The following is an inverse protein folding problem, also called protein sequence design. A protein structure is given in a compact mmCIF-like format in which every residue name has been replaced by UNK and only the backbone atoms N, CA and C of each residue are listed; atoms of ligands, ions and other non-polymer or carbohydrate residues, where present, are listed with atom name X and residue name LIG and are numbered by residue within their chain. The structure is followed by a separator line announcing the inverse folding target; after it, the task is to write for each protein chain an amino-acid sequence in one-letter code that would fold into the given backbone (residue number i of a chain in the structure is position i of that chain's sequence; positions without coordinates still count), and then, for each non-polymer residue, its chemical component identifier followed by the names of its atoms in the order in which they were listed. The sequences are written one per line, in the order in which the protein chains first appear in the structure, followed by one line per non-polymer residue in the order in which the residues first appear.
data_IF_298569215689
#
_entry.id   IF_298569215689
#
_cell.length_a   1.000
_cell.length_b   1.000
_cell.length_c   1.000
_cell.angle_alpha   90.00
_cell.angle_beta   90.00
_cell.angle_gamma   90.00
#
_symmetry.space_group_name_H-M   'P 1'
#
loop_
_entity.id
_entity.type
_entity.pdbx_description
1 polymer ?
#
# COMPACT_ATOMS: atom_id res chain seq x y z
N UNK A 1 10.46 33.64 -8.62
CA UNK A 1 10.41 32.18 -8.77
C UNK A 1 9.06 32.09 -9.72
N UNK A 2 9.11 31.38 -10.80
CA UNK A 2 8.53 31.11 -11.81
C UNK A 2 7.94 29.33 -10.94
N UNK A 3 7.08 29.07 -10.57
CA UNK A 3 6.38 27.94 -10.08
C UNK A 3 6.47 26.90 -11.63
N UNK A 4 7.23 25.86 -11.51
CA UNK A 4 7.24 24.53 -12.84
C UNK A 4 5.98 24.52 -13.11
N UNK A 5 5.92 24.19 -14.44
CA UNK A 5 4.43 23.57 -14.91
C UNK A 5 3.52 22.55 -13.62
N UNK A 6 2.62 22.36 -13.96
CA UNK A 6 1.85 21.22 -12.89
C UNK A 6 2.11 20.50 -13.35
N UNK A 7 2.53 20.32 -15.05
CA UNK A 7 2.39 18.72 -16.00
C UNK A 7 3.59 18.60 -15.62
N UNK A 8 5.22 18.67 -14.74
CA UNK A 8 6.31 18.04 -15.36
C UNK A 8 6.72 17.16 -13.56
N UNK A 9 5.63 17.20 -12.72
CA UNK A 9 6.19 16.35 -11.29
C UNK A 9 4.75 15.15 -11.64
N UNK A 10 5.89 13.77 -12.25
CA UNK A 10 5.25 12.36 -12.06
C UNK A 10 4.38 12.24 -12.51
N UNK A 11 4.63 11.98 -13.72
CA UNK A 11 3.47 11.00 -14.60
C UNK A 11 3.64 9.41 -14.64
N UNK A 12 4.60 8.84 -13.81
CA UNK A 12 5.13 7.72 -13.65
C UNK A 12 4.98 6.76 -12.10
N UNK A 13 4.74 7.15 -10.85
CA UNK A 13 4.42 6.72 -9.95
C UNK A 13 3.64 5.39 -10.37
N UNK A 14 3.85 4.57 -10.06
CA UNK A 14 3.41 3.29 -10.39
C UNK A 14 2.13 2.99 -9.66
N UNK A 15 0.74 3.33 -11.16
CA UNK A 15 -0.17 3.88 -10.55
C UNK A 15 -1.06 2.03 -10.28
N UNK A 16 -0.46 1.01 -9.61
CA UNK A 16 -0.97 -0.10 -9.17
C UNK A 16 -0.62 0.43 -7.02
N UNK A 17 -0.23 0.98 -6.76
CA UNK A 17 -0.25 1.17 -5.49
C UNK A 17 -0.68 2.63 -5.16
N UNK A 18 -0.41 3.69 -6.48
CA UNK A 18 -0.12 5.09 -6.16
C UNK A 18 -1.90 5.19 -6.89
N UNK A 19 -2.40 4.21 -7.31
CA UNK A 19 -3.94 4.69 -8.05
C UNK A 19 -4.83 4.28 -6.80
N UNK A 20 -4.19 4.01 -5.66
CA UNK A 20 -4.87 3.94 -4.54
C UNK A 20 -5.71 5.12 -4.28
N UNK A 21 -7.10 5.30 -4.12
CA UNK A 21 -8.72 6.71 -4.16
C UNK A 21 -8.80 6.71 -5.32
N UNK A 22 -8.17 6.44 -6.46
CA UNK A 22 -8.94 6.82 -7.66
C UNK A 22 -9.88 6.22 -8.41
N UNK A 23 -10.47 5.06 -7.45
CA UNK A 23 -11.43 4.34 -7.15
C UNK A 23 -12.08 4.18 -5.61
N UNK A 24 -13.00 4.55 -5.16
CA UNK A 24 -13.14 4.71 -3.68
C UNK A 24 -13.14 3.34 -3.22
N UNK A 25 -12.09 3.18 -2.33
CA UNK A 25 -11.99 1.65 -1.60
C UNK A 25 -12.91 0.96 -0.87
N UNK A 26 -13.81 2.15 -0.75
CA UNK A 26 -15.38 1.57 0.53
C UNK A 26 -16.47 1.36 -0.68
N UNK A 27 -15.86 1.60 -1.58
CA UNK A 27 -16.97 0.81 -2.95
C UNK A 27 -17.40 -0.34 -3.01
N UNK A 28 -18.55 -0.76 -2.95
CA UNK A 28 -18.83 -2.34 -3.01
C UNK A 28 -18.15 -3.14 -4.44
N UNK A 29 -17.67 -2.44 -5.75
CA UNK A 29 -17.07 -2.84 -6.59
C UNK A 29 -15.69 -2.82 -6.19
N UNK A 30 -15.53 -2.31 -5.36
CA UNK A 30 -13.43 -2.24 -5.21
C UNK A 30 -12.89 -3.68 -5.07
N UNK A 31 -12.58 -4.48 -5.17
CA UNK A 31 -11.45 -5.41 -5.47
C UNK A 31 -10.36 -5.71 -4.31
N UNK A 32 -9.40 -4.02 -4.11
CA UNK A 32 -8.63 -4.02 -3.61
C UNK A 32 -7.47 -4.23 -4.61
N UNK A 33 -5.77 -4.70 -4.33
CA UNK A 33 -4.92 -4.31 -5.31
C UNK A 33 -4.75 -5.67 -5.91
N UNK A 34 -4.02 -5.63 -7.11
CA UNK A 34 -3.82 -6.75 -7.84
C UNK A 34 -2.23 -7.12 -7.53
N UNK A 35 -1.78 -8.07 -7.89
CA UNK A 35 -0.25 -8.56 -8.35
C UNK A 35 0.08 -9.25 -7.15
N UNK A 36 1.99 -9.44 -7.12
CA UNK A 36 2.23 -9.93 -5.99
C UNK A 36 1.38 -10.12 -4.75
N UNK A 37 1.24 -9.22 -3.92
CA UNK A 37 0.43 -8.58 -2.89
C UNK A 37 -0.87 -8.03 -2.73
N UNK A 38 -1.79 -8.41 -3.83
CA UNK A 38 -2.44 -8.33 -4.23
C UNK A 38 -4.05 -8.96 -3.70
N UNK A 39 -5.09 -8.78 -3.11
CA UNK A 39 -6.28 -9.81 -3.07
C UNK A 39 -6.15 -11.13 -4.22
N UNK A 40 -6.66 -12.26 -3.13
CA UNK A 40 -6.97 -13.12 -4.30
C UNK A 40 -7.90 -12.60 -4.78
N UNK A 41 -9.05 -11.87 -4.54
CA UNK A 41 -9.91 -11.48 -5.42
C UNK A 41 -9.95 -10.91 -6.48
N UNK A 42 -8.70 -9.63 -6.26
CA UNK A 42 -8.31 -8.86 -7.20
C UNK A 42 -7.72 -9.83 -8.56
N UNK A 43 -7.05 -10.69 -8.27
CA UNK A 43 -6.15 -11.66 -8.83
C UNK A 43 -6.65 -12.33 -9.98
N UNK A 44 -8.02 -13.26 -9.23
CA UNK A 44 -8.90 -13.90 -9.51
C UNK A 44 -9.96 -13.21 -10.46
N UNK A 45 -10.42 -12.22 -10.38
CA UNK A 45 -10.98 -11.44 -11.20
C UNK A 45 -10.44 -10.61 -12.21
N UNK A 46 -9.44 -10.65 -12.10
CA UNK A 46 -8.62 -10.54 -13.02
C UNK A 46 -7.84 -11.63 -14.48
N UNK A 47 -7.41 -12.23 -13.92
CA UNK A 47 -7.44 -13.90 -14.20
C UNK A 47 -9.04 -14.10 -15.37
N UNK A 48 -9.92 -14.43 -14.89
CA UNK A 48 -10.92 -15.05 -15.38
C UNK A 48 -11.78 -13.55 -16.15
N UNK A 49 -11.90 -12.43 -15.94
CA UNK A 49 -12.21 -11.30 -16.98
C UNK A 49 -12.46 -11.90 -18.37
N UNK A 50 -13.04 -11.19 -18.91
CA UNK A 50 -13.51 -11.33 -20.81
C UNK A 50 -12.89 -10.23 -21.15
N UNK A 51 -12.86 -8.45 -20.72
CA UNK A 51 -12.53 -7.38 -21.02
C UNK A 51 -11.55 -6.39 -19.50
N UNK A 52 -10.33 -6.21 -20.11
CA UNK A 52 -9.33 -5.49 -18.77
C UNK A 52 -9.50 -4.43 -19.45
N UNK A 53 -9.92 -3.04 -18.84
CA UNK A 53 -9.69 -1.97 -18.75
C UNK A 53 -8.78 -1.74 -17.91
N UNK A 54 -7.16 -0.97 -18.65
CA UNK A 54 -6.41 -0.96 -17.48
C UNK A 54 -5.92 0.56 -18.04
N UNK A 55 -6.25 1.71 -17.03
CA UNK A 55 -5.93 3.39 -17.07
C UNK A 55 -4.40 3.51 -15.95
N UNK A 56 -3.73 4.34 -17.18
CA UNK A 56 -2.56 4.49 -16.71
C UNK A 56 -1.32 4.22 -15.96
N UNK A 57 -1.90 2.58 -16.36
CA UNK A 57 -0.84 1.51 -15.30
C UNK A 57 0.16 0.53 -16.17
N UNK A 58 1.78 0.83 -15.54
CA UNK A 58 2.22 -0.19 -16.43
C UNK A 58 2.16 -1.68 -15.92
N UNK A 59 1.93 -2.10 -16.81
CA UNK A 59 2.45 -3.94 -16.46
C UNK A 59 3.79 -4.36 -16.01
N UNK A 60 4.14 -4.35 -14.70
CA UNK A 60 5.13 -4.36 -14.41
C UNK A 60 5.46 -5.88 -13.92
N UNK A 61 6.40 -6.50 -13.51
CA UNK A 61 6.95 -7.76 -12.78
C UNK A 61 5.78 -8.19 -11.98
N UNK A 62 5.45 -6.99 -11.05
CA UNK A 62 5.15 -7.04 -9.75
C UNK A 62 3.10 -7.02 -9.63
N UNK A 63 3.32 -6.93 -10.57
CA UNK A 63 1.43 -6.83 -10.91
C UNK A 63 1.03 -8.12 -11.97
N UNK A 64 1.78 -8.24 -12.92
CA UNK A 64 1.45 -9.63 -14.05
C UNK A 64 1.94 -10.87 -13.55
N UNK A 65 3.29 -10.71 -12.50
CA UNK A 65 3.80 -12.18 -12.35
C UNK A 65 4.24 -12.88 -13.57
N UNK A 66 3.83 -13.74 -13.92
CA UNK A 66 4.05 -14.70 -15.44
C UNK A 66 3.05 -13.89 -16.64
N UNK A 67 3.90 -13.43 -17.32
CA UNK A 67 3.34 -12.60 -18.44
C UNK A 67 2.40 -12.87 -19.28
N UNK A 68 2.74 -14.67 -19.66
CA UNK A 68 2.25 -15.37 -20.89
C UNK A 68 0.97 -16.23 -20.35
N UNK A 69 0.35 -15.80 -18.65
CA UNK A 69 -0.42 -16.30 -18.46
C UNK A 69 -1.46 -15.07 -18.03
N UNK A 70 -1.14 -13.97 -17.54
CA UNK A 70 -1.82 -12.62 -17.21
C UNK A 70 -2.68 -12.05 -18.05
N UNK A 71 -4.34 -11.92 -17.80
CA UNK A 71 -5.62 -11.76 -18.30
C UNK A 71 -5.60 -12.70 -19.72
N UNK A 72 -5.38 -14.08 -19.85
CA UNK A 72 -4.57 -14.53 -21.36
C UNK A 72 -5.72 -14.91 -21.83
N UNK A 73 -7.66 -14.85 -21.11
CA UNK A 73 -8.56 -14.58 -21.87
C UNK A 73 -9.17 -13.46 -22.07
N UNK A 74 -8.85 -12.36 -21.66
CA UNK A 74 -9.40 -11.15 -22.00
C UNK A 74 -8.96 -10.50 -22.84
N UNK A 75 -9.89 -9.78 -23.44
CA UNK A 75 -8.99 -8.11 -24.46
C UNK A 75 -8.56 -7.62 -23.66
N UNK A 76 -7.70 -6.93 -24.05
CA UNK A 76 -7.26 -6.05 -23.08
C UNK A 76 -6.92 -3.73 -23.56
N UNK A 77 -7.80 -3.23 -23.15
CA UNK A 77 -7.65 -1.99 -23.48
C UNK A 77 -7.09 -1.24 -22.92
N UNK A 78 -5.87 -0.57 -23.22
CA UNK A 78 -4.99 0.45 -22.14
C UNK A 78 -5.28 1.85 -22.55
N UNK A 79 -5.49 2.47 -21.74
CA UNK A 79 -5.40 3.93 -21.91
C UNK A 79 -4.14 4.50 -21.10
N UNK A 80 -3.14 5.04 -21.49
CA UNK A 80 -2.39 6.09 -20.71
C UNK A 80 -1.78 6.80 -21.66
N UNK A 81 -0.69 7.72 -20.76
CA UNK A 81 -0.06 9.14 -21.71
C UNK A 81 0.85 9.12 -22.06
N UNK A 82 1.55 7.67 -21.97
CA UNK A 82 3.02 7.31 -22.30
C UNK A 82 2.56 6.09 -23.37
N UNK A 83 3.38 6.98 -24.45
CA UNK A 83 3.19 5.90 -25.72
C UNK A 83 4.38 4.23 -25.33
N UNK A 84 5.08 5.22 -24.49
CA UNK A 84 6.07 4.32 -24.32
C UNK A 84 6.05 3.00 -23.69
N UNK A 85 4.54 3.25 -23.01
CA UNK A 85 4.41 1.98 -22.08
C UNK A 85 3.30 0.84 -22.98
N UNK A 86 2.84 1.45 -24.01
CA UNK A 86 2.03 0.62 -24.77
C UNK A 86 2.39 -0.48 -25.59
N UNK A 87 2.17 -1.57 -25.27
CA UNK A 87 2.31 -2.99 -25.81
C UNK A 87 3.89 -3.21 -24.99
N UNK A 88 4.62 -2.67 -24.38
CA UNK A 88 5.73 -2.71 -23.73
C UNK A 88 5.64 -4.50 -22.96
N UNK A 89 4.86 -4.62 -22.01
CA UNK A 89 5.09 -5.89 -21.22
C UNK A 89 4.15 -6.61 -21.36
N UNK A 90 2.93 -6.35 -21.83
CA UNK A 90 2.01 -6.68 -22.09
C UNK A 90 1.14 -6.71 -23.77
N UNK A 91 0.80 -7.39 -24.51
CA UNK A 91 0.24 -6.84 -26.00
C UNK A 91 -1.40 -6.80 -25.72
N UNK A 92 -1.30 -5.44 -26.31
CA UNK A 92 -2.96 -5.06 -26.10
C UNK A 92 -4.02 -5.22 -26.99
N UNK A 93 -4.87 -5.22 -27.21
CA UNK A 93 -5.67 -5.77 -27.91
C UNK A 93 -6.25 -4.06 -28.70
N UNK A 94 -6.16 -3.05 -27.94
CA UNK A 94 -6.82 -1.43 -28.37
C UNK A 94 -5.82 -0.69 -27.38
N UNK A 95 -5.54 0.29 -27.71
CA UNK A 95 -5.07 1.36 -26.42
C UNK A 95 -5.19 3.01 -27.28
N UNK A 96 -5.41 3.58 -26.22
CA UNK A 96 -5.98 4.87 -26.55
C UNK A 96 -4.35 5.73 -25.28
N UNK A 97 -3.72 6.58 -26.50
CA UNK A 97 -3.08 7.74 -25.84
C UNK A 97 -3.40 8.90 -25.40
N UNK A 98 -3.02 9.35 -24.35
CA UNK A 98 -3.93 10.90 -24.28
C UNK A 98 -3.87 11.30 -22.47
N UNK A 99 -4.60 11.75 -22.20
CA UNK A 99 -5.08 12.17 -21.07
C UNK A 99 -6.34 11.65 -20.48
N UNK A 100 -6.39 10.30 -19.64
CA UNK A 100 -7.44 9.74 -18.83
C UNK A 100 -8.54 10.30 -18.71
N UNK A 101 -8.86 11.28 -18.07
CA UNK A 101 -9.94 12.52 -18.06
C UNK A 101 -10.31 12.74 -18.74
N UNK A 102 -10.32 13.08 -19.99
CA UNK A 102 -10.74 13.43 -21.67
C UNK A 102 -11.09 11.93 -22.26
N UNK A 103 -10.15 11.03 -22.16
CA UNK A 103 -10.62 9.78 -22.72
C UNK A 103 -11.71 9.38 -21.98
N UNK A 104 -11.70 9.42 -20.79
CA UNK A 104 -13.25 8.47 -20.21
C UNK A 104 -14.24 9.21 -20.33
N UNK A 105 -13.95 10.26 -20.25
CA UNK A 105 -15.49 11.63 -20.92
C UNK A 105 -15.80 11.46 -22.02
N UNK A 106 -15.19 11.23 -23.07
CA UNK A 106 -15.02 10.53 -24.52
C UNK A 106 -15.90 9.35 -24.67
N UNK A 107 -15.33 8.05 -23.72
CA UNK A 107 -15.75 6.94 -24.24
C UNK A 107 -17.50 6.79 -23.12
N UNK A 108 -17.64 7.91 -21.83
CA UNK A 108 -18.92 7.00 -21.47
C UNK A 108 -19.77 8.11 -22.17
N UNK A 109 -18.96 9.29 -22.81
CA UNK A 109 -20.51 9.82 -23.63
C UNK A 109 -20.78 8.62 -24.99
N UNK A 110 -19.98 7.43 -24.95
CA UNK A 110 -20.91 6.99 -26.50
C UNK A 110 -20.96 5.21 -25.85
N UNK A 111 -20.97 5.03 -24.40
CA UNK A 111 -21.84 4.09 -23.98
C UNK A 111 -23.15 4.12 -23.33
N UNK A 112 -23.59 2.95 -23.92
CA UNK A 112 -24.92 2.95 -22.94
C UNK A 112 -24.70 2.10 -21.73
N UNK A 113 -25.37 2.83 -20.49
CA UNK A 113 -25.62 1.78 -19.65
C UNK A 113 -25.78 0.37 -20.36
N UNK A 114 -24.74 -0.68 -19.49
CA UNK A 114 -24.94 -2.14 -19.77
C UNK A 114 -25.10 -2.98 -18.40
N UNK A 115 -25.39 -3.75 -18.38
CA UNK A 115 -26.18 -5.11 -17.10
C UNK A 115 -24.90 -5.60 -17.26
N UNK A 116 -24.06 -5.87 -15.71
CA UNK A 116 -22.84 -6.86 -15.33
C UNK A 116 -23.11 -7.92 -13.90
N UNK A 117 -24.93 -7.81 -14.10
CA UNK A 117 -25.37 -8.44 -12.57
C UNK A 117 -24.38 -9.66 -12.14
N UNK A 118 -24.39 -10.61 -13.49
CA UNK A 118 -23.72 -11.98 -13.36
C UNK A 118 -22.21 -11.55 -13.07
N UNK A 119 -21.51 -10.92 -13.54
CA UNK A 119 -20.33 -10.33 -13.19
C UNK A 119 -19.82 -10.13 -12.02
N UNK A 120 -20.34 -9.11 -11.40
CA UNK A 120 -20.99 -8.36 -9.91
C UNK A 120 -21.01 -9.60 -9.08
N UNK A 121 -21.98 -10.57 -9.10
CA UNK A 121 -22.23 -11.56 -8.10
C UNK A 121 -21.08 -12.32 -8.44
N UNK A 122 -20.57 -12.67 -9.26
CA UNK A 122 -18.99 -13.59 -9.50
C UNK A 122 -17.53 -12.73 -8.62
N UNK A 123 -17.78 -11.79 -8.95
CA UNK A 123 -17.02 -11.00 -7.80
C UNK A 123 -16.77 -10.86 -6.57
N UNK A 124 -18.40 -10.92 -6.08
CA UNK A 124 -18.84 -10.88 -4.53
C UNK A 124 -18.24 -12.23 -3.87
N UNK A 125 -18.62 -13.01 -4.71
CA UNK A 125 -18.69 -14.40 -4.34
C UNK A 125 -17.06 -14.42 -4.03
N UNK A 126 -16.40 -14.16 -5.06
CA UNK A 126 -14.62 -14.06 -4.65
C UNK A 126 -14.23 -13.07 -3.52
N UNK A 127 -14.43 -11.70 -2.99
CA UNK A 127 -14.75 -11.45 -1.89
C UNK A 127 -14.86 -12.09 -0.72
N UNK A 128 -16.40 -13.20 -0.53
CA UNK A 128 -16.83 -14.05 0.51
C UNK A 128 -15.91 -15.19 0.65
N UNK A 129 -15.36 -15.88 -0.56
CA UNK A 129 -14.17 -16.96 -1.02
C UNK A 129 -13.01 -16.43 0.33
N UNK A 130 -12.38 -15.50 -0.47
CA UNK A 130 -10.94 -15.02 -0.28
C UNK A 130 -11.22 -13.33 0.52
N UNK A 131 -11.53 -13.91 2.23
CA UNK A 131 -11.16 -12.25 2.21
C UNK A 131 -10.05 -12.17 3.11
N UNK A 132 -9.55 -10.65 2.86
CA UNK A 132 -8.21 -10.49 3.83
C UNK A 132 -8.34 -10.84 5.46
N UNK A 133 -7.04 -11.66 5.92
CA UNK A 133 -7.22 -12.10 7.21
C UNK A 133 -6.06 -11.90 8.06
N UNK A 134 -6.02 -11.79 9.35
CA UNK A 134 -5.22 -11.90 10.46
C UNK A 134 -5.20 -12.30 11.39
N UNK A 135 -4.28 -12.29 12.29
CA UNK A 135 -4.83 -12.77 13.43
C UNK A 135 -4.88 -11.51 14.66
N UNK A 136 -6.35 -11.56 14.71
CA UNK A 136 -6.93 -10.52 15.56
C UNK A 136 -6.56 -10.86 16.99
N UNK A 137 -6.35 -11.90 17.35
CA UNK A 137 -5.89 -11.65 19.05
C UNK A 137 -4.54 -11.37 19.75
N UNK A 138 -3.87 -10.79 18.76
CA UNK A 138 -2.25 -10.08 19.06
C UNK A 138 -2.09 -8.79 18.06
N UNK A 139 -1.46 -7.92 18.79
CA UNK A 139 -0.82 -6.74 17.83
C UNK A 139 -0.08 -7.32 16.11
N UNK A 140 -0.90 -6.70 15.88
CA UNK A 140 -0.08 -6.72 14.16
C UNK A 140 -0.33 -5.71 13.55
N UNK A 141 0.62 -5.56 12.23
CA UNK A 141 0.56 -4.77 11.54
C UNK A 141 -1.15 -3.94 10.87
N UNK A 142 -1.44 -5.55 10.12
CA UNK A 142 -3.32 -5.15 9.58
C UNK A 142 -3.72 -4.26 10.76
N UNK A 143 -4.35 -5.31 12.01
CA UNK A 143 -4.64 -4.65 13.40
C UNK A 143 -4.57 -2.96 13.07
N UNK A 144 -3.15 -2.30 13.33
CA UNK A 144 -2.91 -1.24 13.75
C UNK A 144 -3.57 -0.18 12.51
N UNK A 145 -3.40 -1.12 11.13
CA UNK A 145 -4.11 -0.30 9.99
C UNK A 145 -5.54 0.20 10.21
N UNK A 146 -5.82 -1.07 10.28
CA UNK A 146 -7.61 -0.90 10.50
C UNK A 146 -7.94 0.13 11.12
N UNK A 147 -7.14 -0.19 12.79
CA UNK A 147 -7.48 1.23 14.04
C UNK A 147 -7.24 2.53 13.25
N UNK A 148 -6.03 2.69 12.65
CA UNK A 148 -5.95 4.14 11.72
C UNK A 148 -6.82 4.57 11.20
N UNK A 149 -7.69 3.92 10.26
CA UNK A 149 -8.73 3.82 9.48
C UNK A 149 -9.98 4.12 10.33
N UNK A 150 -10.47 3.24 11.09
CA UNK A 150 -11.78 3.07 11.93
C UNK A 150 -11.49 4.97 12.81
N UNK A 151 -10.22 5.15 13.56
CA UNK A 151 -9.84 6.41 13.83
C UNK A 151 -9.76 8.06 13.67
N UNK A 152 -9.42 7.35 11.91
CA UNK A 152 -9.76 8.52 11.09
C UNK A 152 -10.56 8.91 10.39
N UNK A 153 -11.21 7.80 10.43
CA UNK A 153 -12.92 7.45 9.64
C UNK A 153 -12.55 7.30 8.08
N UNK A 154 -11.23 7.13 7.75
CA UNK A 154 -10.36 7.33 6.34
C UNK A 154 -10.29 8.82 5.84
N UNK A 155 -9.71 9.63 6.68
CA UNK A 155 -9.82 10.68 6.26
C UNK A 155 -8.40 11.13 5.96
N UNK A 156 -7.39 10.36 6.79
CA UNK A 156 -5.89 11.37 6.81
C UNK A 156 -4.98 10.88 5.70
N UNK A 157 -4.27 11.25 5.26
CA UNK A 157 -3.02 11.33 4.33
C UNK A 157 -2.29 10.51 4.69
N UNK A 158 -2.22 9.61 4.45
CA UNK A 158 -0.85 8.07 5.13
C UNK A 158 -0.17 7.95 4.00
N UNK A 159 1.00 8.36 4.35
CA UNK A 159 2.49 8.17 3.56
C UNK A 159 3.34 7.03 4.31
N UNK A 160 3.89 6.39 3.10
CA UNK A 160 4.57 4.81 3.92
C UNK A 160 6.02 5.20 3.36
N UNK A 161 6.62 4.12 4.78
CA UNK A 161 8.04 4.16 4.17
C UNK A 161 8.09 2.38 2.98
N UNK A 162 8.59 1.50 2.70
CA UNK A 162 8.51 0.13 2.15
C UNK A 162 9.29 -0.89 2.79
N UNK A 163 8.07 -1.84 2.53
CA UNK A 163 8.52 -2.81 3.22
C UNK A 163 6.86 -3.46 3.63
N UNK A 164 6.83 -4.50 4.56
CA UNK A 164 5.64 -5.43 4.73
C UNK A 164 4.61 -3.96 5.32
N UNK A 165 4.89 -2.86 6.36
CA UNK A 165 4.15 -1.90 6.33
C UNK A 165 3.38 -1.12 5.56
N UNK A 166 4.53 -1.16 4.46
CA UNK A 166 3.65 -0.45 3.18
C UNK A 166 2.72 -1.32 2.48
N UNK A 167 2.77 -2.79 2.39
CA UNK A 167 1.47 -3.69 2.53
C UNK A 167 0.78 -3.43 2.89
N UNK A 168 0.55 -3.60 3.97
CA UNK A 168 -0.46 -3.53 5.10
C UNK A 168 -1.07 -2.38 4.57
N UNK A 169 -0.63 -1.35 4.46
CA UNK A 169 -1.09 0.10 4.73
C UNK A 169 -2.00 0.45 3.09
N UNK A 170 -1.27 -0.48 1.95
CA UNK A 170 -2.16 -0.77 1.22
C UNK A 170 -3.40 -2.05 0.96
N UNK A 171 -3.42 -2.85 1.91
CA UNK A 171 -4.43 -3.51 1.94
C UNK A 171 -5.60 -3.36 2.77
N UNK A 172 -5.56 -2.59 4.18
CA UNK A 172 -6.01 -2.37 5.27
C UNK A 172 -6.65 -1.02 5.78
N UNK A 173 -6.35 -0.22 4.42
CA UNK A 173 -6.74 1.26 4.97
C UNK A 173 -7.47 1.52 3.77
N UNK A 174 -8.46 1.80 3.71
CA UNK A 174 -9.66 2.29 2.48
C UNK A 174 -9.10 3.62 2.19
N UNK A 175 -8.63 3.69 0.76
CA UNK A 175 -8.79 5.36 0.62
C UNK A 175 -9.82 5.64 -0.29
N UNK A 176 -10.39 6.37 0.22
CA UNK A 176 -11.61 7.41 -0.92
C UNK A 176 -11.23 8.46 -1.76
N UNK A 177 -9.74 9.06 -2.00
CA UNK A 177 -10.08 9.72 -2.74
C UNK A 177 -8.26 9.76 -2.95
N UNK A 178 -7.83 10.40 -4.54
CA UNK A 178 -6.91 10.51 -5.01
C UNK A 178 -5.87 11.16 -3.86
N UNK A 179 -4.35 11.24 -3.80
CA UNK A 179 -3.44 11.43 -3.21
C UNK A 179 -4.00 11.54 -1.63
N UNK A 180 -4.70 10.30 -1.60
CA UNK A 180 -4.48 10.34 -0.21
C UNK A 180 -2.93 9.18 0.67
N UNK A 181 -2.89 8.69 -0.63
CA UNK A 181 -1.34 7.61 0.03
C UNK A 181 -0.28 8.18 -1.04
N UNK A 182 0.56 8.57 -0.35
CA UNK A 182 1.69 8.74 -0.79
C UNK A 182 2.99 7.83 -0.45
N UNK A 183 3.30 7.44 -1.53
CA UNK A 183 4.30 6.13 -1.01
C UNK A 183 5.53 6.08 -2.70
N UNK A 184 6.91 5.67 -2.27
CA UNK A 184 7.87 5.33 -3.15
C UNK A 184 7.41 3.87 -3.91
N UNK A 185 6.14 3.82 -4.64
CA UNK A 185 5.59 2.43 -5.59
C UNK A 185 6.80 1.98 -6.39
N UNK A 186 7.36 3.11 -7.13
CA UNK A 186 8.26 2.86 -8.24
C UNK A 186 9.77 2.45 -7.87
N UNK A 187 10.45 3.27 -6.86
CA UNK A 187 11.88 2.42 -7.20
C UNK A 187 11.96 2.23 -5.33
N UNK A 188 10.74 2.01 -4.81
CA UNK A 188 10.88 1.10 -3.14
C UNK A 188 11.60 1.88 -2.29
N UNK A 189 12.13 3.34 -2.21
CA UNK A 189 12.93 4.13 -1.67
C UNK A 189 12.82 3.76 -0.20
N UNK A 190 12.97 3.67 0.88
CA UNK A 190 13.12 3.10 2.27
C UNK A 190 13.88 4.38 2.89
N UNK A 191 13.08 5.27 3.43
CA UNK A 191 13.05 6.80 4.11
C UNK A 191 12.70 7.56 3.43
N UNK A 192 11.75 6.87 2.79
CA UNK A 192 11.13 8.40 1.48
C UNK A 192 9.64 8.63 2.59
N UNK A 193 9.45 8.00 3.60
CA UNK A 193 8.18 7.84 4.53
C UNK A 193 8.24 9.49 4.98
N UNK A 194 9.22 9.51 5.67
CA UNK A 194 8.80 11.02 6.96
C UNK A 194 9.11 12.40 6.21
N UNK A 195 10.07 12.23 5.28
CA UNK A 195 10.30 13.54 4.47
C UNK A 195 9.13 14.03 3.40
N UNK A 196 8.18 12.47 3.05
CA UNK A 196 7.00 12.33 2.23
C UNK A 196 6.21 13.14 3.20
N UNK A 197 5.61 12.93 4.53
CA UNK A 197 5.00 13.50 5.58
C UNK A 197 5.23 14.85 5.92
N UNK A 198 6.23 15.32 6.36
CA UNK A 198 6.29 16.66 6.33
C UNK A 198 6.18 17.72 5.44
N UNK A 199 6.28 17.11 3.92
CA UNK A 199 5.84 18.01 2.33
C UNK A 199 4.77 17.56 2.97
N UNK A 200 3.71 16.55 3.32
CA UNK A 200 2.31 16.56 2.55
C UNK A 200 1.28 17.41 3.76
N UNK A 201 2.29 17.63 4.76
CA UNK A 201 1.61 18.58 6.16
C UNK A 201 1.92 19.50 5.67
N UNK A 202 3.10 20.13 5.08
CA UNK A 202 3.09 21.58 4.92
C UNK A 202 2.44 22.25 3.42
N UNK A 203 1.59 20.94 2.83
CA UNK A 203 1.04 21.10 1.38
C UNK A 203 -0.27 21.43 1.89
N UNK A 204 -0.65 20.34 2.74
CA UNK A 204 -2.32 20.00 3.68
C UNK A 204 -2.27 20.53 5.04
N UNK A 205 -2.06 21.61 5.59
CA UNK A 205 -1.48 22.05 6.73
C UNK A 205 -3.06 21.83 7.34
N UNK A 206 -4.19 22.04 6.57
CA UNK A 206 -5.78 21.42 7.92
C UNK A 206 -6.24 19.92 7.67
N UNK A 207 -5.14 19.07 7.11
CA UNK A 207 -4.87 17.47 7.11
C UNK A 207 -4.36 16.67 7.75
N UNK A 208 -4.83 15.63 8.70
CA UNK A 208 -4.11 14.72 9.59
C UNK A 208 -3.42 13.63 8.45
N UNK A 209 -2.09 14.02 8.78
CA UNK A 209 -0.87 13.17 8.31
C UNK A 209 -0.46 12.30 9.04
N UNK A 210 -0.52 10.40 8.75
CA UNK A 210 0.28 9.75 9.41
C UNK A 210 1.17 8.87 8.43
N UNK A 211 2.13 9.04 8.62
CA UNK A 211 3.83 8.03 8.24
C UNK A 211 3.58 6.85 9.04
N UNK A 212 3.51 5.83 7.57
CA UNK A 212 3.55 4.09 8.68
C UNK A 212 5.15 3.91 8.06
N UNK A 213 5.75 3.95 8.69
CA UNK A 213 7.10 3.10 8.10
C UNK A 213 7.55 1.82 9.41
N UNK A 214 8.34 1.25 8.76
CA UNK A 214 9.25 -0.13 9.76
C UNK A 214 10.57 0.65 10.22
N UNK A 215 10.89 -0.11 11.43
CA UNK A 215 11.97 -0.11 12.11
C UNK A 215 13.22 0.46 11.36
N UNK A 216 13.62 -0.61 10.36
CA UNK A 216 14.57 -0.34 9.06
C UNK A 216 14.35 1.01 8.50
N UNK A 217 13.29 1.66 8.54
CA UNK A 217 13.09 2.59 7.62
C UNK A 217 13.30 3.77 8.21
N UNK A 218 12.62 3.30 9.27
CA UNK A 218 12.74 4.98 10.16
C UNK A 218 14.58 4.78 10.52
N UNK A 219 15.40 4.33 10.65
CA UNK A 219 16.69 4.81 10.79
C UNK A 219 16.94 5.37 9.72
N UNK A 220 16.70 5.16 8.45
CA UNK A 220 17.63 5.92 7.61
C UNK A 220 17.78 7.46 7.64
N UNK A 221 16.62 8.12 7.98
CA UNK A 221 16.35 9.17 8.18
C UNK A 221 15.53 9.84 9.60
N UNK A 222 15.39 9.15 10.58
CA UNK A 222 15.04 9.78 11.88
C UNK A 222 15.31 10.81 12.54
N UNK A 223 16.63 11.44 12.47
CA UNK A 223 17.29 12.86 12.29
C UNK A 223 16.38 13.84 11.63
N UNK A 224 15.12 13.72 10.88
CA UNK A 224 14.26 14.58 10.25
C UNK A 224 12.81 15.02 11.43
N UNK A 225 12.48 13.69 12.31
CA UNK A 225 11.99 14.46 13.44
C UNK A 225 12.61 15.71 13.52
N UNK A 226 13.27 16.04 13.79
CA UNK A 226 13.83 17.81 14.60
C UNK A 226 13.33 18.61 13.12
N UNK A 227 13.36 18.07 12.20
CA UNK A 227 13.11 18.94 11.53
C UNK A 227 11.56 19.18 11.61
N UNK A 228 10.56 18.66 11.78
CA UNK A 228 9.07 18.18 12.07
C UNK A 228 9.06 19.30 13.65
N UNK A 229 9.98 18.80 14.51
CA UNK A 229 9.71 19.70 15.72
C UNK A 229 10.41 21.13 15.68
N UNK A 230 11.29 21.34 15.29
CA UNK A 230 11.82 22.97 14.58
C UNK A 230 10.84 23.59 14.14
N UNK A 231 10.07 22.90 13.27
CA UNK A 231 8.75 23.96 12.03
C UNK A 231 7.61 23.91 12.94
N UNK A 232 7.21 23.07 14.10
CA UNK A 232 6.12 23.09 14.28
C UNK A 232 5.10 22.39 13.19
N UNK A 233 5.47 21.12 12.84
CA UNK A 233 4.96 20.46 11.77
C UNK A 233 4.21 19.14 12.38
N UNK A 234 2.73 19.18 12.53
CA UNK A 234 2.22 18.63 13.43
C UNK A 234 2.22 16.82 12.11
N UNK A 235 3.10 16.17 12.42
CA UNK A 235 2.88 14.46 11.51
C UNK A 235 2.60 13.40 13.27
N UNK A 236 2.13 12.22 12.77
CA UNK A 236 2.02 11.26 14.02
C UNK A 236 3.27 10.23 12.50
N UNK A 237 4.23 10.17 13.44
CA UNK A 237 5.09 9.01 12.83
C UNK A 237 5.17 7.55 13.40
N UNK A 238 4.33 6.60 12.58
CA UNK A 238 4.02 4.99 13.39
C UNK A 238 5.58 5.09 12.79
N UNK A 239 5.75 3.52 14.00
CA UNK A 239 7.06 3.01 13.54
C UNK A 239 6.55 1.36 14.16
N UNK A 240 6.31 0.53 13.09
CA UNK A 240 6.07 -0.81 12.92
C UNK A 240 7.59 -1.73 13.29
N UNK A 241 7.77 -2.11 14.56
CA UNK A 241 9.10 -2.27 15.40
C UNK A 241 9.12 -3.77 15.27
N UNK A 242 9.30 -4.47 14.38
CA UNK A 242 9.54 -5.75 14.57
C UNK A 242 11.05 -6.62 14.64
N UNK A 243 11.71 -5.37 14.62
CA UNK A 243 13.36 -5.73 14.93
C UNK A 243 13.95 -6.65 13.76
N UNK A 244 13.48 -6.64 12.65
CA UNK A 244 13.86 -7.12 11.18
C UNK A 244 13.60 -6.26 10.18
N UNK A 245 14.39 -6.91 9.47
CA UNK A 245 13.83 -5.97 7.62
C UNK A 245 12.82 -7.09 7.34
N UNK A 246 11.76 -6.86 7.49
CA UNK A 246 10.62 -8.54 7.77
C UNK A 246 10.10 -8.58 6.35
N UNK A 247 9.88 -7.45 5.35
CA UNK A 247 9.80 -8.21 4.11
C UNK A 247 10.86 -9.14 3.08
N UNK A 248 12.31 -8.96 3.87
CA UNK A 248 13.61 -9.45 3.18
C UNK A 248 13.02 -10.78 4.04
N UNK A 249 12.83 -10.96 5.52
CA UNK A 249 12.83 -12.08 6.07
C UNK A 249 11.48 -12.97 5.87
N UNK A 250 10.70 -12.05 5.69
CA UNK A 250 9.34 -13.36 4.70
C UNK A 250 9.93 -13.88 3.26
N UNK A 251 10.56 -13.26 2.59
CA UNK A 251 11.00 -13.75 1.56
C UNK A 251 12.20 -15.51 1.93
N UNK A 252 13.25 -14.87 2.82
CA UNK A 252 14.04 -15.56 3.42
C UNK A 252 13.48 -16.91 3.83
N UNK A 253 12.38 -16.74 4.71
CA UNK A 253 11.27 -17.80 5.20
C UNK A 253 10.70 -19.03 4.13
N UNK A 254 10.00 -18.34 3.26
CA UNK A 254 8.90 -18.84 2.38
C UNK A 254 10.25 -19.57 1.06
N UNK A 255 11.14 -18.64 1.02
CA UNK A 255 11.50 -19.17 -0.32
C UNK A 255 13.08 -19.84 -0.19
N UNK A 256 13.73 -19.54 1.07
CA UNK A 256 15.12 -19.49 1.07
C UNK A 256 15.51 -20.57 2.24
N UNK A 257 14.40 -21.29 2.61
CA UNK A 257 14.58 -22.68 3.54
C UNK A 257 14.44 -21.93 5.48
N UNK A 258 15.08 -21.19 5.51
CA UNK A 258 14.62 -19.82 6.47
C UNK A 258 16.15 -19.62 6.95
N UNK A 259 16.71 -19.67 5.76
CA UNK A 259 18.22 -19.25 5.84
C UNK A 259 18.42 -17.32 5.98
N UNK A 260 18.08 -16.80 7.35
CA UNK A 260 18.61 -15.88 7.88
C UNK A 260 19.59 -15.41 7.23
N UNK A 261 19.66 -13.77 6.70
CA UNK A 261 21.02 -13.77 6.49
C UNK A 261 20.84 -12.08 6.65
N UNK A 262 21.68 -11.23 7.34
CA UNK A 262 21.70 -9.72 7.54
C UNK A 262 20.26 -9.45 7.67
N UNK A 263 19.30 -10.11 8.37
CA UNK A 263 17.68 -9.37 8.43
C UNK A 263 17.31 -8.65 9.19
N UNK A 264 17.91 -9.30 10.97
CA UNK A 264 17.91 -9.10 12.17
C UNK A 264 18.29 -7.67 12.48
N UNK A 265 17.74 -6.87 13.59
CA UNK A 265 17.94 -5.38 13.52
C UNK A 265 18.14 -5.36 14.70
N UNK A 266 18.90 -6.71 15.87
CA UNK A 266 19.41 -6.96 17.49
C UNK A 266 19.60 -5.76 17.49
N UNK A 267 19.62 -4.30 17.78
CA UNK A 267 19.87 -3.11 18.46
C UNK A 267 19.33 -3.12 19.54
N UNK A 268 19.76 -1.81 20.56
CA UNK A 268 19.66 -1.14 21.28
C UNK A 268 18.72 0.08 20.66
N UNK A 269 18.84 0.40 19.69
CA UNK A 269 17.75 1.54 19.75
C UNK A 269 16.81 1.59 20.20
N UNK A 270 16.29 2.59 21.00
CA UNK A 270 15.23 2.76 21.64
C UNK A 270 14.48 4.39 20.89
N UNK A 271 13.24 3.74 19.72
CA UNK A 271 13.15 4.92 19.02
C UNK A 271 11.57 5.90 20.15
N UNK A 272 11.28 5.48 21.46
CA UNK A 272 10.58 6.60 21.99
C UNK A 272 11.82 7.46 22.46
N UNK A 273 13.43 7.19 23.44
CA UNK A 273 14.29 7.81 23.57
C UNK A 273 14.83 8.90 22.74
N UNK A 274 14.92 8.53 21.07
CA UNK A 274 15.04 8.87 20.11
C UNK A 274 14.43 10.25 19.82
N UNK A 275 13.12 9.79 19.40
CA UNK A 275 12.41 11.10 19.36
C UNK A 275 11.97 11.91 19.97
N UNK A 276 11.94 11.26 21.57
CA UNK A 276 11.70 12.46 22.62
C UNK A 276 13.10 13.43 22.61
N UNK A 277 14.11 12.91 22.36
CA UNK A 277 15.39 13.63 22.49
C UNK A 277 15.70 14.58 20.99
N UNK A 278 15.12 14.21 19.96
CA UNK A 278 14.91 15.28 18.68
C UNK A 278 13.71 16.20 18.92
N UNK A 279 12.92 15.92 20.46
CA UNK A 279 11.72 17.14 20.81
C UNK A 279 10.64 16.75 20.14
N UNK A 280 9.98 15.22 19.96
CA UNK A 280 8.97 15.03 19.41
C UNK A 280 8.05 14.56 21.00
N UNK A 281 6.80 14.38 20.98
CA UNK A 281 6.36 13.50 21.65
C UNK A 281 6.20 11.92 20.95
N UNK A 282 6.15 10.87 22.51
CA UNK A 282 6.77 9.80 21.98
C UNK A 282 6.02 8.43 22.34
N UNK A 283 5.57 8.00 22.07
CA UNK A 283 4.82 6.78 22.59
C UNK A 283 5.19 4.97 22.44
N UNK A 284 5.31 4.44 23.14
CA UNK A 284 5.26 2.71 22.84
C UNK A 284 3.97 2.35 23.04
N UNK A 285 3.52 1.39 22.20
CA UNK A 285 2.55 -0.18 21.85
C UNK A 285 3.15 -1.34 21.95
N UNK A 286 2.57 -1.68 22.73
CA UNK A 286 3.22 -3.56 23.21
C UNK A 286 1.70 -4.09 22.98
N UNK A 287 0.67 -3.82 23.35
CA UNK A 287 -0.96 -4.79 23.20
C UNK A 287 -1.43 -4.03 21.99
N UNK A 288 -2.51 -4.64 21.27
CA UNK A 288 -3.58 -3.87 21.17
C UNK A 288 -4.53 -3.17 21.64
N UNK A 289 -4.84 -3.08 23.21
CA UNK A 289 -5.49 -2.30 23.86
C UNK A 289 -5.22 -1.18 23.96
N UNK A 290 -4.08 -0.85 23.74
CA UNK A 290 -3.22 0.24 23.72
C UNK A 290 -3.09 1.34 22.45
N UNK A 291 -3.41 0.97 21.31
CA UNK A 291 -3.52 1.08 19.51
C UNK A 291 -4.53 2.28 19.73
N UNK A 292 -5.42 2.06 19.97
CA UNK A 292 -6.91 3.07 19.84
C UNK A 292 -6.40 4.10 20.87
N UNK A 293 -6.77 4.27 22.21
CA UNK A 293 -6.64 5.36 23.02
C UNK A 293 -5.18 6.37 22.67
N UNK A 294 -4.02 5.59 22.33
CA UNK A 294 -2.58 6.35 22.19
C UNK A 294 -2.82 6.90 20.56
N UNK A 295 -3.56 6.25 19.46
CA UNK A 295 -3.65 7.23 18.19
C UNK A 295 -5.15 8.12 18.57
N UNK A 296 -5.67 8.10 19.55
CA UNK A 296 -6.58 9.70 19.49
C UNK A 296 -6.18 10.63 20.66
N UNK A 297 -5.19 9.84 21.29
CA UNK A 297 -3.81 10.94 22.47
C UNK A 297 -3.30 11.61 21.37
N UNK A 298 -2.47 10.96 20.33
CA UNK A 298 -1.55 11.58 19.40
C UNK A 298 -2.19 12.57 18.27
N UNK A 299 -3.44 12.32 18.29
CA UNK A 299 -4.21 13.21 17.38
C UNK A 299 -4.49 14.58 18.04
N UNK A 300 -4.91 14.47 19.21
CA UNK A 300 -5.03 15.35 19.97
C UNK A 300 -4.11 16.72 19.91
N UNK A 301 -2.96 16.00 19.99
CA UNK A 301 -1.77 16.90 20.88
C UNK A 301 -1.39 18.05 19.79
N UNK A 302 -1.88 17.84 18.21
CA UNK A 302 -1.49 18.68 17.12
C UNK A 302 0.66 18.70 17.50
N UNK A 303 0.95 17.81 17.71
CA UNK A 303 2.78 18.05 17.94
C UNK A 303 3.18 17.59 17.13
N UNK A 304 4.22 16.96 16.48
CA UNK A 304 5.18 15.67 16.19
C UNK A 304 4.92 14.66 17.01
N UNK A 305 4.96 13.32 17.21
CA UNK A 305 4.32 12.71 17.72
C UNK A 305 5.32 11.11 16.94
N UNK A 306 6.08 10.51 17.55
CA UNK A 306 6.42 9.18 17.76
C UNK A 306 5.63 7.94 18.10
N UNK A 307 5.23 6.93 17.16
CA UNK A 307 4.60 5.81 17.91
C UNK A 307 5.26 4.04 17.62
N UNK A 308 6.37 3.93 18.68
CA UNK A 308 6.59 2.75 18.25
C UNK A 308 5.88 1.75 18.53
N UNK A 309 5.21 0.89 17.27
CA UNK A 309 4.99 -0.52 17.99
C UNK A 309 5.05 -1.48 17.70
N UNK A 310 5.22 -2.18 18.81
CA UNK A 310 6.35 -3.59 18.91
C UNK A 310 5.10 -4.65 18.37
N UNK A 311 5.74 -5.37 17.20
CA UNK A 311 4.73 -6.17 16.23
C UNK A 311 5.44 -7.58 16.14
N UNK A 312 4.95 -9.08 15.51
CA UNK A 312 5.83 -9.85 16.16
C UNK A 312 6.68 -9.96 14.37
N UNK A 313 7.94 -10.88 15.68
CA UNK A 313 9.02 -10.11 14.12
C UNK A 313 8.68 -11.49 12.95
N UNK A 314 7.92 -12.56 13.10
CA UNK A 314 7.60 -13.56 12.33
C UNK A 314 6.13 -13.04 11.14
N UNK A 315 5.38 -11.82 11.68
CA UNK A 315 4.11 -11.46 10.65
C UNK A 315 4.44 -11.27 9.49
N UNK A 316 3.29 -11.85 8.52
CA UNK A 316 3.35 -12.08 6.70
C UNK A 316 2.65 -11.12 6.39
N UNK A 317 2.92 -10.62 5.04
CA UNK A 317 1.88 -9.85 3.87
C UNK A 317 1.19 -10.73 3.10
N UNK A 318 -0.01 -11.43 3.53
CA UNK A 318 -0.63 -12.07 2.89
C UNK A 318 -1.74 -11.73 2.18
N UNK A 319 -2.33 -11.95 1.07
CA UNK A 319 -1.71 -13.07 0.11
C UNK A 319 -0.67 -12.66 -0.66
N UNK A 320 -0.13 -13.46 -1.09
CA UNK A 320 1.67 -13.55 -1.91
C UNK A 320 1.10 -14.42 -3.00
N UNK A 321 1.66 -13.60 -4.21
CA UNK A 321 2.06 -14.59 -5.69
C UNK A 321 3.93 -14.65 -5.63
N UNK A 322 4.63 -16.01 -6.07
CA UNK A 322 5.87 -16.10 -5.97
C UNK A 322 6.79 -15.48 -7.43
N UNK A 323 7.35 -15.03 -7.02
CA UNK A 323 8.07 -14.02 -8.38
C UNK A 323 8.22 -15.19 -9.06
N UNK A 324 7.82 -14.49 -10.83
CA UNK A 324 7.66 -14.87 -12.14
C UNK A 324 6.09 -15.80 -12.08
N UNK A 325 5.39 -16.33 -10.88
CA UNK A 325 4.07 -17.23 -11.33
C UNK A 325 2.70 -16.35 -11.60
N UNK A 326 2.14 -16.92 -12.22
CA UNK A 326 0.87 -16.57 -12.61
C UNK A 326 0.08 -15.86 -11.19
N UNK A 327 -0.64 -14.37 -11.51
CA UNK A 327 -1.17 -14.02 -10.23
C UNK A 327 -2.43 -14.64 -9.35
N UNK A 328 -2.90 -15.90 -10.63
CA UNK A 328 -4.17 -17.06 -9.97
C UNK A 328 -3.42 -17.80 -8.98
N UNK A 329 -2.05 -17.86 -9.14
CA UNK A 329 -1.33 -18.72 -8.06
C UNK A 329 -1.08 -18.01 -6.02
N UNK A 330 -1.84 -16.84 -6.49
CA UNK A 330 -1.64 -16.39 -4.95
C UNK A 330 -2.11 -17.21 -3.81
N UNK A 331 -0.91 -17.29 -2.81
CA UNK A 331 -1.68 -17.53 -1.64
C UNK A 331 -1.50 -17.27 -0.80
N UNK A 332 -2.21 -17.68 0.78
CA UNK A 332 -1.90 -17.12 1.99
C UNK A 332 -1.66 -18.60 2.80
N UNK A 333 -1.95 -17.61 4.35
CA UNK A 333 -1.58 -18.84 5.17
C UNK A 333 -1.84 -19.94 5.50
N UNK A 334 -3.77 -20.18 5.34
CA UNK A 334 -4.40 -21.13 4.75
C UNK A 334 -3.64 -22.30 4.13
N UNK A 335 -3.31 -21.93 2.57
CA UNK A 335 -2.99 -22.44 2.00
C UNK A 335 -1.73 -23.23 2.22
N UNK A 336 -0.37 -22.75 3.12
CA UNK A 336 0.74 -23.30 3.16
C UNK A 336 0.28 -24.29 4.57
N UNK A 337 -0.89 -24.23 5.42
CA UNK A 337 -1.30 -25.15 6.54
C UNK A 337 -1.63 -26.28 5.06
N UNK A 338 -2.31 -26.51 4.45
CA UNK A 338 -3.15 -27.92 3.93
C UNK A 338 -1.72 -27.88 3.39
N UNK A 339 -0.51 -27.66 2.58
CA UNK A 339 -0.05 -28.07 1.73
C UNK A 339 1.16 -29.25 2.53
N UNK A 340 1.30 -28.74 4.18
CA UNK A 340 1.30 -29.50 4.95
C UNK A 340 1.00 -31.00 5.78
N UNK A 341 -0.39 -30.95 5.12
CA UNK A 341 -0.76 -31.95 5.39
C UNK A 341 -1.04 -33.23 4.65
#
# INVERSE_FOLDING_TARGET
IRRPPRSTLFPYTTLFRSGKGAFDGTDELYTGMIGMHGTKTSNFGVAECDLLIVVGARFSDRVVGDASRFASHAKILQLDVDPAEINKNIKTDASVIGDVKVILRRLNARLDPINHDQWIAHVERLKDMYPLRYNKEVLTGPYIMEKIYEVTKGEAIITTDVGQHQMWAAQYYKYKRPRQLLTSGGLGTMGYGLGAAIGAKMGCRDKLVINIGGDGCFRMNMNEIATATRYNIPIIQIVFNNHVLGMVRQWQTLFYGMRYSQTNLNDQVDFVKVAEGLGAKAYRITTKEEVEPTLLEAISLNVPVVIDCQIGTDDKVFPMVPAGKPIEEAFDEIDLRIEQL
#
